data_IF_143032852059
#
_entry.id   IF_143032852059
#
_cell.length_a   1.000
_cell.length_b   1.000
_cell.length_c   1.000
_cell.angle_alpha   90.00
_cell.angle_beta   90.00
_cell.angle_gamma   90.00
#
_symmetry.space_group_name_H-M   'P 1'
#
loop_
_entity.id
_entity.type
_entity.pdbx_description
1 polymer ?
#
# COMPACT_ATOMS: atom_id res chain seq x y z
N UNK A 1 35.27 -13.12 67.53
CA UNK A 1 35.30 -14.75 67.33
C UNK A 1 34.72 -15.04 66.13
N UNK A 2 35.92 -16.22 65.66
CA UNK A 2 35.66 -16.64 64.55
C UNK A 2 35.37 -18.41 65.22
N UNK A 3 35.52 -19.26 64.05
CA UNK A 3 35.20 -19.38 62.97
C UNK A 3 33.73 -20.58 62.30
N UNK A 4 33.79 -21.73 61.78
CA UNK A 4 34.56 -22.93 60.45
C UNK A 4 33.48 -23.06 59.84
N UNK A 5 34.12 -22.61 58.33
CA UNK A 5 34.33 -23.73 57.19
C UNK A 5 34.11 -24.85 57.50
N UNK A 6 33.15 -26.22 56.12
CA UNK A 6 34.19 -26.30 55.39
C UNK A 6 33.51 -26.28 54.11
N UNK A 7 35.00 -26.24 53.06
CA UNK A 7 34.69 -26.36 51.20
C UNK A 7 34.99 -27.43 50.78
N UNK A 8 34.46 -27.81 49.62
CA UNK A 8 35.28 -28.93 48.13
C UNK A 8 34.14 -29.73 47.83
N UNK A 9 33.97 -29.32 47.09
CA UNK A 9 34.70 -29.12 45.42
C UNK A 9 34.95 -30.45 45.06
N UNK A 10 35.38 -30.85 43.72
CA UNK A 10 35.93 -32.08 43.05
C UNK A 10 34.77 -32.87 41.56
N UNK A 11 34.93 -32.31 40.32
CA UNK A 11 34.55 -32.87 39.21
C UNK A 11 35.96 -34.24 39.37
N UNK A 12 35.55 -35.21 38.46
CA UNK A 12 36.25 -36.05 37.98
C UNK A 12 35.43 -36.51 36.82
N UNK A 13 35.73 -37.06 35.50
CA UNK A 13 35.44 -38.08 34.49
C UNK A 13 35.89 -39.20 34.47
N UNK A 14 35.15 -40.43 34.28
CA UNK A 14 35.51 -41.16 32.88
C UNK A 14 34.87 -42.36 32.53
N UNK A 15 34.96 -42.83 31.16
CA UNK A 15 34.08 -43.97 31.28
C UNK A 15 35.04 -45.43 31.47
N UNK A 16 34.40 -46.67 31.23
CA UNK A 16 34.39 -47.42 29.94
C UNK A 16 33.25 -48.84 30.32
N UNK A 17 32.42 -48.72 29.43
CA UNK A 17 32.53 -50.22 28.55
C UNK A 17 32.64 -51.47 29.55
N UNK A 18 30.87 -52.31 29.76
CA UNK A 18 30.82 -53.51 28.71
C UNK A 18 29.09 -53.88 28.41
N UNK A 19 28.71 -54.71 27.73
CA UNK A 19 27.65 -55.24 27.03
C UNK A 19 26.94 -56.27 27.89
N UNK A 20 25.51 -56.25 27.47
CA UNK A 20 24.54 -57.01 27.85
C UNK A 20 23.27 -56.95 27.15
N UNK A 21 23.22 -57.56 26.32
CA UNK A 21 21.67 -58.34 25.23
C UNK A 21 20.68 -58.49 25.81
N UNK A 22 19.62 -58.54 25.96
CA UNK A 22 18.28 -59.03 26.32
C UNK A 22 16.96 -58.07 26.28
N UNK A 23 16.02 -58.25 24.86
CA UNK A 23 14.85 -57.33 24.88
C UNK A 23 13.49 -58.07 25.51
N UNK A 24 12.81 -56.46 25.79
CA UNK A 24 11.46 -56.91 26.26
C UNK A 24 11.05 -55.84 25.58
N UNK A 25 9.98 -55.58 24.87
CA UNK A 25 8.85 -54.70 23.83
C UNK A 25 8.29 -54.14 25.09
N UNK A 26 7.71 -53.24 25.40
CA UNK A 26 6.93 -52.69 25.81
C UNK A 26 5.94 -51.25 25.10
N UNK A 27 5.01 -51.68 24.05
CA UNK A 27 4.37 -50.69 23.62
C UNK A 27 3.90 -49.59 24.80
N UNK A 28 4.48 -48.52 24.88
CA UNK A 28 3.75 -47.34 24.73
C UNK A 28 3.47 -46.25 23.51
N UNK A 29 2.24 -46.83 22.77
CA UNK A 29 1.30 -46.38 21.70
C UNK A 29 0.63 -45.36 21.96
N UNK A 30 0.70 -44.46 22.95
CA UNK A 30 -0.06 -43.46 23.25
C UNK A 30 -0.80 -42.60 21.95
N UNK A 31 -1.62 -43.40 21.34
CA UNK A 31 -2.34 -42.66 20.40
C UNK A 31 -2.60 -41.17 20.13
N UNK A 32 -2.12 -40.81 19.15
CA UNK A 32 -2.96 -39.17 18.76
C UNK A 32 -3.30 -39.80 17.32
N UNK A 33 -4.67 -40.54 16.99
CA UNK A 33 -5.32 -40.77 15.89
C UNK A 33 -5.67 -39.52 15.60
N UNK A 34 -5.56 -39.18 14.53
CA UNK A 34 -6.36 -37.99 12.97
C UNK A 34 -5.76 -36.69 13.56
N UNK A 35 -4.20 -36.23 13.32
CA UNK A 35 -3.59 -35.31 12.51
C UNK A 35 -4.46 -35.58 10.97
N UNK A 36 -4.87 -34.90 10.26
CA UNK A 36 -5.77 -34.99 8.67
C UNK A 36 -4.21 -34.92 8.01
N UNK A 37 -4.00 -35.69 7.66
CA UNK A 37 -2.53 -36.25 6.94
C UNK A 37 -2.82 -35.36 5.38
N UNK A 38 -2.72 -34.37 5.33
CA UNK A 38 -2.58 -33.57 4.58
C UNK A 38 -1.20 -33.34 3.77
N UNK A 39 -0.92 -34.38 2.30
CA UNK A 39 0.01 -34.38 1.33
C UNK A 39 0.34 -32.67 1.43
N UNK A 40 1.60 -32.31 1.36
CA UNK A 40 2.21 -30.98 1.28
C UNK A 40 2.64 -31.01 -0.20
N UNK A 41 2.07 -30.16 -0.78
CA UNK A 41 2.84 -30.33 -2.15
C UNK A 41 4.02 -29.12 -2.49
N UNK A 42 4.89 -28.46 -1.81
CA UNK A 42 5.66 -27.52 -1.64
C UNK A 42 5.56 -26.24 -0.29
N UNK A 43 6.43 -26.31 0.49
CA UNK A 43 7.11 -25.17 1.35
C UNK A 43 8.00 -24.24 0.56
N UNK A 44 7.20 -22.87 1.20
CA UNK A 44 8.12 -21.49 0.73
C UNK A 44 8.22 -20.62 1.63
N UNK A 45 9.43 -20.57 1.76
CA UNK A 45 9.44 -19.52 3.14
C UNK A 45 9.74 -17.98 2.44
N UNK A 46 9.54 -17.15 3.01
CA UNK A 46 9.38 -15.30 2.93
C UNK A 46 10.80 -14.86 2.22
N UNK A 47 11.10 -14.58 1.35
CA UNK A 47 12.34 -13.69 1.39
C UNK A 47 12.32 -12.59 2.23
N UNK A 48 13.58 -11.70 2.52
CA UNK A 48 14.07 -10.78 3.27
C UNK A 48 12.67 -9.37 3.05
N UNK A 49 12.71 -9.09 2.10
CA UNK A 49 11.59 -8.34 1.85
C UNK A 49 10.31 -8.29 1.46
N UNK A 50 9.95 -9.61 1.44
CA UNK A 50 8.36 -9.83 1.86
C UNK A 50 8.06 -10.52 2.70
N UNK A 51 9.15 -10.34 3.69
CA UNK A 51 9.02 -10.69 5.30
C UNK A 51 8.98 -8.97 5.58
N UNK A 52 9.18 -8.35 5.59
CA UNK A 52 9.28 -7.31 5.79
C UNK A 52 7.81 -6.16 5.53
N UNK A 53 7.52 -6.63 4.05
CA UNK A 53 5.97 -6.08 3.65
C UNK A 53 5.27 -6.65 4.53
N UNK A 54 5.33 -8.09 4.62
CA UNK A 54 4.30 -8.60 5.27
C UNK A 54 4.17 -8.22 7.13
N UNK A 55 5.19 -7.57 7.24
CA UNK A 55 5.28 -7.18 8.75
C UNK A 55 4.29 -5.73 9.05
N UNK A 56 4.73 -4.92 7.86
CA UNK A 56 3.99 -3.70 7.77
C UNK A 56 2.74 -3.85 7.48
N UNK A 57 1.67 -4.31 6.75
CA UNK A 57 0.54 -4.86 6.24
C UNK A 57 -0.11 -5.27 7.73
N UNK A 58 0.31 -5.93 8.71
CA UNK A 58 0.13 -6.66 9.83
C UNK A 58 -0.02 -5.40 10.55
N UNK A 59 1.01 -4.58 10.97
CA UNK A 59 1.08 -3.12 11.84
C UNK A 59 0.07 -2.57 10.98
N UNK A 60 -0.42 -2.29 9.66
CA UNK A 60 -1.49 -1.54 9.49
C UNK A 60 -3.20 -2.29 10.29
N UNK A 61 -2.94 -3.43 9.80
CA UNK A 61 -4.31 -3.72 10.10
C UNK A 61 -4.34 -4.14 11.99
N UNK A 62 -3.36 -3.87 12.25
CA UNK A 62 -3.09 -4.43 14.28
C UNK A 62 -3.90 -2.75 14.79
N UNK A 63 -3.45 -1.57 14.22
CA UNK A 63 -3.17 -0.87 14.62
C UNK A 63 -4.33 0.43 13.75
N UNK A 64 -4.63 0.22 12.66
CA UNK A 64 -5.60 1.33 12.35
C UNK A 64 -7.22 0.40 11.86
N UNK A 65 -7.89 1.17 12.42
CA UNK A 65 -9.51 0.64 11.92
C UNK A 65 -9.91 1.20 10.69
N UNK A 66 -9.46 0.10 9.54
CA UNK A 66 -9.64 -0.03 8.40
C UNK A 66 -11.15 0.55 7.74
N UNK A 67 -11.58 1.58 7.47
CA UNK A 67 -12.83 1.74 6.68
C UNK A 67 -12.73 1.50 5.08
N UNK A 68 -13.50 1.39 4.18
CA UNK A 68 -13.22 1.75 2.98
C UNK A 68 -14.40 2.37 2.75
N UNK A 69 -14.27 3.96 1.98
CA UNK A 69 -15.34 4.27 0.85
C UNK A 69 -15.28 4.00 -0.84
N UNK A 70 -15.76 3.89 -1.70
CA UNK A 70 -15.85 3.66 -2.97
C UNK A 70 -16.80 5.40 -3.34
N UNK A 71 -16.63 5.09 -4.72
CA UNK A 71 -16.80 6.51 -5.74
C UNK A 71 -16.94 6.11 -7.12
N UNK A 72 -17.78 6.55 -7.83
CA UNK A 72 -17.63 6.21 -9.61
C UNK A 72 -18.03 7.18 -9.62
N UNK A 73 -16.59 7.64 -10.82
CA UNK A 73 -16.45 8.94 -11.24
C UNK A 73 -16.26 8.89 -12.75
N UNK A 74 -16.69 9.99 -13.62
CA UNK A 74 -16.38 10.30 -15.02
C UNK A 74 -15.20 10.98 -15.29
N UNK A 75 -14.64 10.11 -16.05
CA UNK A 75 -13.45 10.13 -16.65
C UNK A 75 -12.85 10.41 -17.96
N UNK A 76 -14.00 11.02 -18.54
CA UNK A 76 -13.82 11.75 -20.08
C UNK A 76 -12.97 13.11 -20.25
N UNK A 77 -13.07 13.57 -18.85
CA UNK A 77 -11.81 14.90 -18.92
C UNK A 77 -10.79 14.35 -18.12
N UNK A 78 -10.52 13.66 -17.40
CA UNK A 78 -9.08 12.86 -17.37
C UNK A 78 -8.46 12.54 -18.91
N UNK A 79 -9.30 11.83 -19.43
CA UNK A 79 -8.50 11.12 -20.68
C UNK A 79 -8.05 12.49 -21.70
N UNK A 80 -9.04 13.11 -21.96
CA UNK A 80 -9.32 14.58 -22.66
C UNK A 80 -7.73 15.25 -22.43
N UNK A 81 -7.54 15.55 -20.64
CA UNK A 81 -6.55 15.89 -20.47
C UNK A 81 -5.09 15.21 -20.11
N UNK A 82 -5.17 13.93 -20.33
CA UNK A 82 -4.07 12.86 -20.73
C UNK A 82 -4.02 13.20 -22.35
N UNK A 83 -4.22 13.40 -22.87
CA UNK A 83 -4.40 13.27 -24.50
C UNK A 83 -3.69 14.30 -24.90
N UNK A 84 -4.35 15.51 -24.40
CA UNK A 84 -4.02 16.60 -24.26
C UNK A 84 -2.33 17.27 -24.19
N UNK A 85 -2.56 16.79 -23.12
CA UNK A 85 -0.79 16.87 -22.20
C UNK A 85 0.06 16.00 -23.20
N UNK A 86 0.08 14.59 -23.76
CA UNK A 86 0.96 13.66 -23.77
C UNK A 86 1.56 14.06 -25.85
N UNK A 87 0.05 14.82 -26.35
CA UNK A 87 0.57 15.47 -27.66
C UNK A 87 1.51 17.13 -27.20
N UNK A 88 1.02 17.53 -26.39
CA UNK A 88 1.50 19.35 -26.16
C UNK A 88 2.62 19.30 -25.90
N UNK A 89 3.29 17.75 -24.52
CA UNK A 89 4.48 18.40 -24.10
C UNK A 89 5.21 17.52 -24.45
N UNK A 90 5.16 16.33 -25.66
CA UNK A 90 5.52 15.43 -26.15
C UNK A 90 6.46 14.67 -25.24
N UNK A 91 5.17 14.63 -24.04
CA UNK A 91 5.83 13.67 -23.16
C UNK A 91 4.79 12.05 -22.81
N UNK A 92 5.48 11.18 -21.68
CA UNK A 92 4.81 9.98 -21.64
C UNK A 92 3.73 10.06 -20.38
N UNK A 93 2.41 11.06 -20.89
CA UNK A 93 1.21 10.86 -19.57
C UNK A 93 0.69 10.06 -19.51
N UNK A 94 0.61 9.38 -18.43
CA UNK A 94 -0.28 8.09 -17.90
C UNK A 94 -1.83 8.96 -17.53
N UNK A 95 -2.35 8.55 -17.51
CA UNK A 95 -4.15 9.00 -16.76
C UNK A 95 -3.89 8.95 -15.22
N UNK A 96 -2.59 8.26 -14.65
CA UNK A 96 -2.66 8.73 -12.85
C UNK A 96 -1.99 9.59 -12.93
N UNK A 97 -1.62 10.43 -13.82
CA UNK A 97 -0.43 11.81 -14.28
C UNK A 97 -1.39 13.01 -13.42
N UNK A 98 -2.72 13.44 -14.17
CA UNK A 98 -3.53 13.91 -13.96
C UNK A 98 -4.39 13.93 -12.49
N UNK A 99 -4.50 12.73 -12.61
CA UNK A 99 -5.35 12.10 -10.74
C UNK A 99 -3.98 12.66 -9.82
N UNK A 100 -3.12 12.19 -9.78
CA UNK A 100 -2.42 12.99 -9.05
C UNK A 100 -2.15 14.69 -8.66
N UNK A 101 -2.28 15.38 -9.87
CA UNK A 101 -2.39 16.51 -9.31
C UNK A 101 -4.27 16.84 -8.73
N UNK A 102 -5.09 16.13 -9.48
CA UNK A 102 -6.99 16.15 -9.39
C UNK A 102 -6.52 16.10 -7.35
N UNK A 103 -5.71 14.76 -7.00
CA UNK A 103 -5.32 14.57 -5.35
C UNK A 103 -4.54 15.37 -4.56
N UNK A 104 -3.73 16.04 -5.28
CA UNK A 104 -2.84 17.30 -4.68
C UNK A 104 -4.21 18.29 -4.11
N UNK A 105 -4.65 18.60 -5.07
CA UNK A 105 -5.72 19.76 -4.60
C UNK A 105 -6.89 19.49 -4.11
N UNK A 106 -7.07 18.28 -4.04
CA UNK A 106 -8.06 17.45 -2.59
C UNK A 106 -7.20 17.80 -1.42
N UNK A 107 -6.25 17.04 -1.43
CA UNK A 107 -5.39 17.63 -0.22
C UNK A 107 -5.15 18.35 0.53
N UNK A 108 -4.72 19.71 -0.36
CA UNK A 108 -4.55 20.78 0.23
C UNK A 108 -6.67 21.63 0.60
N UNK A 109 -7.72 21.01 0.14
CA UNK A 109 -8.48 20.80 0.63
C UNK A 109 -9.36 20.54 2.12
N UNK A 110 -8.58 19.05 2.19
CA UNK A 110 -9.09 17.70 2.97
C UNK A 110 -7.46 17.79 3.30
N UNK A 111 -6.31 18.26 4.60
CA UNK A 111 -5.69 17.65 5.16
C UNK A 111 -5.60 17.18 5.70
N UNK A 112 -6.60 17.06 6.78
CA UNK A 112 -6.74 15.64 7.69
C UNK A 112 -6.24 14.23 7.18
N UNK A 113 -6.02 14.23 5.80
CA UNK A 113 -5.74 13.32 4.60
C UNK A 113 -4.53 13.33 4.79
N UNK A 114 -3.62 14.11 4.41
CA UNK A 114 -2.40 14.38 3.92
C UNK A 114 -1.46 14.16 5.68
N UNK A 115 -1.43 13.18 6.04
CA UNK A 115 -1.09 13.01 7.34
C UNK A 115 -0.74 11.64 7.96
N UNK A 116 -0.17 11.80 8.87
CA UNK A 116 0.33 10.53 9.69
C UNK A 116 -0.54 10.22 11.24
N UNK A 117 -0.58 9.44 11.59
CA UNK A 117 -0.92 8.94 12.78
C UNK A 117 -0.49 8.35 13.75
N UNK A 118 0.48 8.30 14.73
CA UNK A 118 1.58 7.65 15.33
C UNK A 118 1.26 8.20 17.00
N UNK A 119 1.78 7.41 17.77
CA UNK A 119 1.42 8.01 19.13
C UNK A 119 0.04 8.82 19.79
N UNK A 120 -0.60 8.79 19.56
CA UNK A 120 -1.94 9.38 19.41
C UNK A 120 -2.38 10.50 19.28
N UNK A 121 -1.10 10.98 18.26
CA UNK A 121 -1.10 12.11 17.58
C UNK A 121 -1.17 12.23 15.92
N UNK A 122 -2.19 13.15 15.35
CA UNK A 122 -2.81 13.34 13.76
C UNK A 122 -1.64 14.42 13.64
N UNK A 123 -0.73 13.99 12.70
CA UNK A 123 0.28 15.01 11.97
C UNK A 123 -0.25 15.09 11.05
N UNK A 124 -0.24 16.72 10.43
CA UNK A 124 -0.63 17.18 9.14
C UNK A 124 0.58 17.85 8.41
N UNK A 125 0.32 17.30 6.48
CA UNK A 125 1.97 17.85 6.72
C UNK A 125 1.42 19.03 5.16
N UNK A 126 2.36 20.15 4.93
CA UNK A 126 2.36 20.95 4.23
C UNK A 126 3.00 20.33 2.81
N UNK A 127 3.83 19.74 2.80
CA UNK A 127 3.92 19.18 1.61
C UNK A 127 3.59 17.85 1.49
N UNK A 128 2.94 17.22 0.04
CA UNK A 128 2.25 16.29 -0.71
C UNK A 128 3.06 15.66 -0.97
N UNK A 129 3.52 14.81 -0.36
CA UNK A 129 4.18 13.69 -0.42
C UNK A 129 3.85 12.43 -0.83
N UNK A 130 3.57 11.94 -2.16
CA UNK A 130 2.90 10.61 -2.41
C UNK A 130 3.23 9.62 -2.91
N UNK A 131 3.74 8.53 -2.23
CA UNK A 131 3.73 7.00 -2.50
C UNK A 131 2.06 6.58 -3.87
N UNK A 132 3.56 6.04 -4.85
CA UNK A 132 2.65 5.11 -5.56
C UNK A 132 2.79 3.96 -5.96
N UNK A 133 1.87 3.19 -5.59
CA UNK A 133 2.53 1.86 -5.73
C UNK A 133 2.76 1.31 -7.26
N UNK A 134 4.12 0.78 -7.32
CA UNK A 134 4.47 0.20 -8.49
C UNK A 134 4.85 -1.13 -8.30
N UNK A 135 4.47 -2.12 -9.24
CA UNK A 135 4.52 -3.74 -9.27
C UNK A 135 5.83 -4.16 -9.85
N UNK A 136 6.39 -4.80 -9.21
CA UNK A 136 7.81 -5.53 -9.51
C UNK A 136 7.82 -6.98 -9.08
N UNK A 137 9.02 -8.21 -9.68
CA UNK A 137 8.89 -9.49 -10.24
C UNK A 137 9.20 -10.10 -8.12
N UNK A 138 9.76 -8.55 -6.89
CA UNK A 138 9.42 -9.32 -5.99
C UNK A 138 7.85 -8.58 -4.90
N UNK A 139 7.28 -8.37 -5.50
CA UNK A 139 5.99 -7.87 -4.80
C UNK A 139 5.77 -6.46 -5.29
N UNK A 140 4.54 -6.24 -4.51
CA UNK A 140 4.22 -4.20 -4.54
C UNK A 140 5.25 -3.66 -4.05
N UNK A 141 5.71 -2.33 -4.77
CA UNK A 141 6.23 -1.55 -3.35
C UNK A 141 5.95 0.07 -3.71
N UNK A 142 6.52 1.02 -2.69
CA UNK A 142 5.65 2.41 -2.92
C UNK A 142 6.73 3.24 -2.97
N UNK A 143 7.45 3.78 -3.86
CA UNK A 143 7.67 5.25 -3.98
C UNK A 143 7.31 5.95 -3.64
N UNK A 144 7.60 7.09 -2.60
CA UNK A 144 7.49 8.44 -2.78
C UNK A 144 7.95 9.39 -4.11
N UNK A 145 6.59 10.18 -4.35
CA UNK A 145 6.82 11.76 -4.86
C UNK A 145 7.21 12.45 -4.30
N UNK A 146 7.79 13.67 -4.09
CA UNK A 146 7.84 14.25 -3.11
C UNK A 146 7.19 16.10 -3.17
N UNK A 147 6.60 16.22 -2.42
CA UNK A 147 5.54 17.69 -2.66
C UNK A 147 5.29 17.58 -4.13
N UNK A 148 4.45 16.66 -4.83
CA UNK A 148 3.72 17.16 -5.92
C UNK A 148 2.98 18.29 -6.02
N UNK A 149 2.66 18.88 -4.79
CA UNK A 149 1.47 20.31 -4.74
C UNK A 149 2.30 21.53 -6.09
N UNK A 150 3.91 21.06 -5.58
CA UNK A 150 4.99 22.05 -6.46
C UNK A 150 5.19 21.89 -7.95
N UNK A 151 4.31 20.74 -8.12
CA UNK A 151 4.90 20.24 -9.50
C UNK A 151 3.76 20.31 -10.78
N UNK A 152 4.02 20.75 -11.84
CA UNK A 152 3.33 20.37 -13.03
C UNK A 152 3.00 19.37 -13.29
N UNK A 153 1.89 19.16 -14.26
CA UNK A 153 1.93 18.01 -15.02
C UNK A 153 3.05 17.29 -15.47
N UNK A 154 3.55 18.12 -16.54
CA UNK A 154 4.49 17.28 -17.00
C UNK A 154 5.97 16.96 -15.72
N UNK A 155 5.94 17.35 -14.89
CA UNK A 155 7.23 17.31 -13.83
C UNK A 155 6.32 16.30 -12.72
N UNK A 156 5.63 15.65 -12.94
CA UNK A 156 4.54 14.49 -12.35
C UNK A 156 4.78 13.46 -13.31
N UNK A 157 4.71 13.45 -14.87
CA UNK A 157 4.23 12.66 -15.30
C UNK A 157 6.08 12.09 -15.59
N UNK A 158 6.69 13.03 -15.46
CA UNK A 158 8.33 12.68 -15.33
C UNK A 158 9.36 12.09 -14.16
N UNK A 159 8.58 12.52 -13.17
CA UNK A 159 9.16 11.80 -11.61
C UNK A 159 8.57 10.34 -11.74
N UNK A 160 6.99 10.34 -12.00
CA UNK A 160 6.76 8.94 -11.96
C UNK A 160 7.10 8.38 -12.84
N UNK A 161 7.54 8.19 -14.23
CA UNK A 161 8.61 7.73 -14.99
C UNK A 161 10.07 7.20 -14.58
N UNK A 162 10.39 8.17 -13.90
CA UNK A 162 11.66 8.15 -13.74
C UNK A 162 11.77 6.97 -12.26
N UNK A 163 10.74 6.92 -11.54
CA UNK A 163 10.83 6.09 -9.94
C UNK A 163 10.14 4.79 -10.44
N UNK A 164 9.25 4.54 -11.51
CA UNK A 164 8.80 3.33 -12.42
C UNK A 164 10.46 2.71 -12.73
N UNK A 165 11.19 3.67 -13.43
CA UNK A 165 12.11 2.78 -14.05
C UNK A 165 13.54 2.45 -12.53
N UNK A 166 13.51 2.91 -12.23
CA UNK A 166 14.36 2.80 -10.96
C UNK A 166 14.06 1.84 -10.02
N UNK A 167 12.81 1.54 -9.53
CA UNK A 167 12.08 0.59 -9.42
C UNK A 167 12.42 -0.62 -9.56
N UNK A 168 12.06 -0.81 -11.04
CA UNK A 168 11.87 -2.11 -11.65
C UNK A 168 13.50 -2.64 -11.89
N UNK A 169 14.71 -1.40 -12.28
CA UNK A 169 16.15 -2.11 -12.41
C UNK A 169 16.73 -2.40 -10.82
N UNK A 170 15.84 -2.07 -9.61
CA UNK A 170 16.43 -2.77 -8.37
C UNK A 170 17.01 -1.28 -7.75
N UNK A 171 17.64 -0.49 -8.73
CA UNK A 171 18.43 0.38 -8.41
C UNK A 171 18.07 1.61 -7.37
N UNK A 172 17.19 1.31 -6.06
CA UNK A 172 16.47 2.05 -5.40
C UNK A 172 16.89 2.40 -3.80
N UNK A 173 17.21 3.25 -3.17
CA UNK A 173 17.41 3.49 -1.82
C UNK A 173 16.18 3.54 -1.04
N UNK A 174 16.04 3.44 0.54
CA UNK A 174 15.75 3.41 1.45
C UNK A 174 14.54 5.23 1.50
N UNK A 175 15.23 5.81 0.78
CA UNK A 175 15.46 7.26 0.73
C UNK A 175 14.15 7.57 -0.53
N UNK A 176 13.56 6.63 -0.98
CA UNK A 176 12.92 6.43 -2.32
C UNK A 176 11.76 5.84 -1.85
N UNK A 177 10.87 5.30 -0.14
CA UNK A 177 10.40 4.70 -0.04
C UNK A 177 9.91 5.94 1.64
N UNK A 178 10.68 6.75 1.80
CA UNK A 178 9.73 7.41 2.72
C UNK A 178 9.58 8.73 2.74
N UNK A 179 8.82 8.93 4.13
CA UNK A 179 8.23 10.51 4.21
C UNK A 179 7.05 10.56 3.36
N UNK A 180 6.42 9.61 2.77
CA UNK A 180 5.45 9.39 2.20
C UNK A 180 3.86 10.28 3.13
N UNK A 181 3.37 10.67 2.96
CA UNK A 181 2.13 11.53 3.54
C UNK A 181 0.51 11.32 3.19
N UNK A 182 0.60 10.07 2.15
CA UNK A 182 -0.40 9.30 1.59
C UNK A 182 -0.12 8.72 0.70
N UNK A 183 -1.04 7.58 0.52
CA UNK A 183 -0.44 6.22 -0.24
C UNK A 183 -1.74 6.31 -2.00
N UNK A 184 -0.94 6.40 -3.21
CA UNK A 184 -1.93 5.90 -4.17
C UNK A 184 -1.60 4.82 -4.74
N UNK A 185 -2.60 3.63 -5.65
CA UNK A 185 -2.13 2.42 -5.72
C UNK A 185 -3.58 1.83 -6.62
N UNK A 186 -2.71 1.39 -8.40
CA UNK A 186 -3.67 1.70 -9.13
C UNK A 186 -3.85 -0.10 -9.87
N UNK A 187 -4.91 -0.75 -9.48
CA UNK A 187 -5.19 -2.09 -9.87
C UNK A 187 -6.35 -2.46 -11.17
N UNK A 188 -6.36 -1.11 -11.19
CA UNK A 188 -7.45 -1.14 -13.13
C UNK A 188 -6.56 -1.79 -14.01
N UNK A 189 -5.24 -1.21 -14.18
CA UNK A 189 -4.38 -2.20 -15.23
C UNK A 189 -4.36 -3.16 -15.24
N UNK A 190 -4.78 -3.94 -14.08
CA UNK A 190 -5.25 -5.44 -13.84
C UNK A 190 -6.29 -6.14 -14.08
N UNK A 191 -7.36 -5.04 -14.33
CA UNK A 191 -8.70 -5.16 -14.68
C UNK A 191 -9.50 -5.21 -13.63
N UNK A 192 -8.72 -4.95 -12.09
CA UNK A 192 -9.64 -4.75 -10.71
C UNK A 192 -10.90 -4.08 -10.95
N UNK A 193 -12.07 -4.07 -10.49
CA UNK A 193 -13.17 -3.17 -10.75
C UNK A 193 -13.01 -2.00 -9.39
N UNK A 194 -12.70 -2.54 -8.34
CA UNK A 194 -13.00 -2.37 -6.84
C UNK A 194 -12.16 -3.22 -5.97
N UNK A 195 -11.48 -2.76 -4.93
CA UNK A 195 -10.88 -3.19 -3.60
C UNK A 195 -10.49 -2.40 -2.73
N UNK A 196 -10.03 -3.62 -1.33
CA UNK A 196 -9.71 -2.30 -0.31
C UNK A 196 -8.68 -2.28 -0.08
N UNK A 197 -7.94 -1.07 -0.39
CA UNK A 197 -6.51 -0.85 -0.35
C UNK A 197 -6.29 -1.33 0.86
N UNK A 198 -4.79 -1.22 1.38
CA UNK A 198 -4.33 -1.28 2.97
C UNK A 198 -3.66 -0.35 2.61
N UNK A 199 -3.90 0.74 4.31
CA UNK A 199 -3.24 2.04 4.42
C UNK A 199 -1.23 1.40 4.85
N UNK A 200 -0.66 2.47 4.44
CA UNK A 200 0.80 2.21 4.53
C UNK A 200 1.12 3.17 5.43
N UNK A 201 1.48 2.34 7.21
CA UNK A 201 1.27 3.09 8.25
C UNK A 201 2.89 3.81 8.12
N UNK A 202 2.97 4.95 8.82
CA UNK A 202 2.02 5.46 9.56
C UNK A 202 1.13 6.34 8.73
N UNK A 203 0.80 6.74 7.37
CA UNK A 203 -0.43 7.39 7.01
C UNK A 203 -1.47 6.86 7.35
N UNK A 204 -2.87 8.24 7.17
CA UNK A 204 -4.06 7.99 7.73
C UNK A 204 -4.88 7.36 6.78
N UNK A 205 -3.91 7.39 5.24
CA UNK A 205 -5.19 7.02 4.02
C UNK A 205 -4.30 6.43 2.37
N UNK A 206 -5.22 5.65 2.23
CA UNK A 206 -4.47 4.94 0.78
C UNK A 206 -5.67 5.05 -0.26
N UNK A 207 -5.68 5.81 -1.62
CA UNK A 207 -6.36 5.63 -2.39
C UNK A 207 -6.10 4.76 -3.88
N UNK A 208 -7.39 3.80 -4.31
CA UNK A 208 -7.37 2.23 -4.73
C UNK A 208 -8.01 3.55 -6.13
N UNK A 209 -7.65 2.98 -7.09
CA UNK A 209 -7.69 3.24 -8.12
C UNK A 209 -8.42 1.60 -9.20
N UNK A 210 -9.48 1.35 -9.37
CA UNK A 210 -10.33 0.38 -9.79
C UNK A 210 -10.06 0.94 -11.58
N UNK A 211 -10.90 -0.18 -12.57
CA UNK A 211 -10.42 -0.13 -14.16
C UNK A 211 -11.32 0.82 -14.37
N UNK A 212 -11.29 1.53 -15.46
CA UNK A 212 -11.59 2.26 -16.48
C UNK A 212 -12.91 1.19 -17.10
N UNK A 213 -13.89 1.97 -17.50
CA UNK A 213 -15.34 0.97 -18.65
C UNK A 213 -16.01 2.03 -19.19
N UNK A 214 -16.54 1.59 -19.88
CA UNK A 214 -17.37 2.39 -20.68
C UNK A 214 -18.87 1.96 -20.17
N UNK A 215 -19.84 2.98 -19.43
CA UNK A 215 -21.25 2.74 -18.78
C UNK A 215 -22.09 4.07 -19.39
N UNK A 216 -23.45 3.50 -19.72
CA UNK A 216 -24.08 4.44 -19.73
C UNK A 216 -24.34 5.22 -18.92
N UNK A 217 -24.37 6.67 -19.22
CA UNK A 217 -24.85 7.53 -18.09
C UNK A 217 -25.71 8.57 -18.77
N UNK A 218 -26.87 8.98 -17.89
CA UNK A 218 -28.43 9.56 -18.07
C UNK A 218 -27.37 11.03 -18.70
N UNK A 219 -28.08 11.46 -19.83
CA UNK A 219 -27.58 13.10 -20.53
C UNK A 219 -28.71 13.42 -21.01
N UNK A 220 -29.34 14.33 -20.16
CA UNK A 220 -30.45 15.01 -20.61
C UNK A 220 -31.36 14.10 -20.64
N UNK A 221 -32.15 13.87 -21.75
CA UNK A 221 -33.64 13.12 -22.02
C UNK A 221 -32.89 11.35 -22.54
N UNK A 222 -32.01 11.27 -22.68
CA UNK A 222 -30.92 10.35 -23.06
C UNK A 222 -29.87 9.45 -22.52
N UNK A 223 -29.10 8.64 -23.06
CA UNK A 223 -28.04 7.86 -22.59
C UNK A 223 -27.25 8.09 -23.42
N UNK A 224 -25.56 8.70 -22.54
CA UNK A 224 -24.31 8.46 -23.40
C UNK A 224 -24.11 7.47 -22.72
N UNK A 225 -22.84 7.15 -23.77
CA UNK A 225 -21.84 6.24 -22.99
C UNK A 225 -20.53 6.69 -22.56
N UNK A 226 -20.21 6.89 -21.16
CA UNK A 226 -19.31 7.72 -20.52
C UNK A 226 -18.16 6.57 -19.71
N UNK A 227 -16.45 6.81 -20.60
CA UNK A 227 -15.84 6.19 -19.30
C UNK A 227 -16.01 6.29 -18.28
N UNK A 228 -15.95 5.63 -17.10
CA UNK A 228 -16.06 6.07 -15.73
C UNK A 228 -14.73 4.98 -15.02
N UNK A 229 -14.39 5.39 -13.63
CA UNK A 229 -13.97 4.82 -12.86
C UNK A 229 -14.26 4.77 -11.42
N UNK A 230 -13.53 3.83 -11.03
CA UNK A 230 -13.81 3.60 -9.43
C UNK A 230 -12.66 3.84 -8.05
N UNK A 231 -12.83 5.25 -7.43
CA UNK A 231 -11.82 5.12 -6.38
C UNK A 231 -12.49 4.92 -5.49
N UNK A 232 -11.36 3.62 -4.47
CA UNK A 232 -11.42 3.34 -3.38
C UNK A 232 -10.38 3.54 -1.93
N UNK A 233 -11.13 4.95 -1.30
CA UNK A 233 -10.28 5.39 -0.24
C UNK A 233 -10.38 4.28 0.90
N UNK A 234 -9.63 3.84 1.47
CA UNK A 234 -9.21 3.13 2.82
C UNK A 234 -8.73 3.81 3.32
N UNK A 235 -9.27 4.43 4.95
CA UNK A 235 -9.00 5.26 6.12
C UNK A 235 -8.97 5.14 7.39
N UNK A 236 -8.46 5.29 8.37
CA UNK A 236 -8.07 4.83 9.52
C UNK A 236 -9.08 5.68 10.42
N UNK A 237 -10.47 4.84 10.27
CA UNK A 237 -11.42 5.23 11.41
C UNK A 237 -11.35 6.05 12.63
N UNK A 238 -10.02 6.13 13.33
CA UNK A 238 -9.99 6.83 14.78
C UNK A 238 -9.37 8.18 14.49
N UNK A 239 -9.46 8.59 13.60
CA UNK A 239 -8.59 10.17 12.74
C UNK A 239 -9.47 10.57 11.53
N UNK A 240 -10.37 10.14 10.88
CA UNK A 240 -11.41 10.90 10.03
C UNK A 240 -12.63 9.85 9.55
N UNK A 241 -13.59 10.27 9.83
CA UNK A 241 -14.98 9.48 9.79
C UNK A 241 -15.38 9.35 8.28
N UNK A 242 -16.67 8.82 8.24
CA UNK A 242 -17.10 8.34 6.89
C UNK A 242 -17.76 9.87 5.92
N UNK A 243 -17.89 10.56 7.11
CA UNK A 243 -18.35 12.11 6.33
C UNK A 243 -16.95 12.58 5.62
N UNK A 244 -16.00 13.14 6.71
CA UNK A 244 -15.50 13.63 5.94
C UNK A 244 -14.69 12.55 4.34
N UNK A 245 -14.93 11.19 4.66
CA UNK A 245 -14.53 10.25 3.29
C UNK A 245 -15.09 10.85 2.21
N UNK A 246 -16.42 11.06 2.35
CA UNK A 246 -17.33 10.76 1.26
C UNK A 246 -17.04 12.44 0.84
N UNK A 247 -16.62 13.42 1.61
CA UNK A 247 -16.25 15.10 1.17
C UNK A 247 -15.15 14.85 0.27
N UNK A 248 -14.19 14.37 0.79
CA UNK A 248 -12.93 14.14 0.17
C UNK A 248 -13.23 13.38 -0.82
N UNK A 249 -13.97 12.23 -0.96
CA UNK A 249 -14.28 11.61 -2.92
C UNK A 249 -15.04 12.57 -3.58
N UNK A 250 -15.80 13.23 -2.87
CA UNK A 250 -16.29 14.43 -3.84
C UNK A 250 -15.56 15.11 -4.66
N UNK A 251 -14.74 15.61 -3.56
CA UNK A 251 -13.96 16.92 -4.09
C UNK A 251 -12.52 16.20 -4.85
N UNK A 252 -12.18 14.83 -4.75
CA UNK A 252 -11.42 14.48 -6.00
C UNK A 252 -12.17 13.96 -7.05
N UNK A 253 -13.66 13.06 -7.32
CA UNK A 253 -14.61 13.38 -8.11
C UNK A 253 -14.64 14.88 -9.14
N UNK A 254 -14.65 15.84 -8.15
CA UNK A 254 -14.61 17.37 -9.10
C UNK A 254 -13.74 17.62 -9.55
N UNK A 255 -12.77 17.55 -8.78
CA UNK A 255 -11.42 17.33 -9.65
C UNK A 255 -10.98 16.79 -11.23
N UNK A 256 -11.51 14.90 -10.74
CA UNK A 256 -10.72 14.49 -12.30
C UNK A 256 -12.16 14.84 -12.96
N UNK A 257 -13.28 15.32 -12.57
CA UNK A 257 -14.11 15.89 -13.78
C UNK A 257 -14.00 17.04 -14.76
N UNK A 258 -13.20 17.91 -13.99
CA UNK A 258 -12.16 19.11 -14.52
C UNK A 258 -11.10 19.13 -14.59
N UNK A 259 -10.52 17.78 -14.86
CA UNK A 259 -9.21 17.24 -15.06
C UNK A 259 -8.00 18.41 -16.22
N UNK A 260 -8.83 18.67 -16.92
CA UNK A 260 -8.59 19.90 -18.12
C UNK A 260 -7.97 20.61 -17.31
N UNK A 261 -8.33 21.28 -16.51
CA UNK A 261 -7.75 22.26 -15.70
C UNK A 261 -6.16 22.30 -15.32
N UNK A 262 -5.87 21.17 -15.01
CA UNK A 262 -4.06 20.86 -14.55
C UNK A 262 -3.41 20.59 -16.22
N UNK A 263 -3.89 20.56 -17.27
CA UNK A 263 -3.72 20.66 -18.87
C UNK A 263 -2.05 21.56 -18.35
N UNK A 264 -1.26 21.46 -19.67
CA UNK A 264 -0.57 22.38 -20.21
C UNK A 264 -0.64 23.58 -19.98
N UNK A 265 -1.30 24.41 -19.89
CA UNK A 265 -1.88 26.09 -19.98
C UNK A 265 -2.49 26.21 -18.50
N UNK A 266 -2.50 25.20 -17.40
CA UNK A 266 -3.20 25.30 -16.07
C UNK A 266 -2.34 25.75 -15.15
#
# INVERSE_FOLDING_TARGET
MPPTDTESDGSDERETETNGDGGAESDDETANADETDRTVREERSLSPMRRTIANRLQDSYRNAVHVTASREVDAEALFRATETATDRLEADVSLIDPVLCALSATLEEHPAFNATFEDETHRLYEEHNVGVAVDVEAGLVTPVMRDIGSKSLGEIAAERRRLTETVRSGEYTMRDFRGGTFTVTNLGVLGVDSFTPVINPPEVAILGIGRVRERPRRSGDGLEFRRELTYDLSFDHRVVDGADAARFLETLAEYTESAERFGPDG
#
